data_IF_973857451880
#
_entry.id   IF_973857451880
#
_cell.length_a   1.000
_cell.length_b   1.000
_cell.length_c   1.000
_cell.angle_alpha   90.00
_cell.angle_beta   90.00
_cell.angle_gamma   90.00
#
_symmetry.space_group_name_H-M   'P 1'
#
loop_
_entity.id
_entity.type
_entity.pdbx_description
1 polymer ?
#
# COMPACT_ATOMS: atom_id res chain seq x y z
N UNK A 1 63.19 22.27 -1.48
CA UNK A 1 62.47 22.43 -2.86
C UNK A 1 62.17 21.56 -3.76
N UNK A 2 62.98 20.38 -3.56
CA UNK A 2 62.57 19.18 -4.69
C UNK A 2 61.60 18.14 -3.82
N UNK A 3 61.05 18.16 -2.63
CA UNK A 3 59.78 17.35 -2.04
C UNK A 3 58.71 17.69 -2.53
N UNK A 4 58.26 18.99 -2.79
CA UNK A 4 57.07 19.70 -3.07
C UNK A 4 56.45 19.60 -4.61
N UNK A 5 57.93 19.61 -5.34
CA UNK A 5 57.77 18.95 -6.74
C UNK A 5 57.24 17.58 -6.95
N UNK A 6 57.71 17.04 -6.22
CA UNK A 6 57.94 15.43 -6.14
C UNK A 6 56.20 14.76 -5.33
N UNK A 7 55.78 15.74 -4.61
CA UNK A 7 54.23 16.12 -4.13
C UNK A 7 53.44 16.32 -5.41
N UNK A 8 53.51 17.19 -5.96
CA UNK A 8 52.47 17.75 -6.78
C UNK A 8 52.14 16.62 -7.90
N UNK A 9 53.68 16.29 -8.03
CA UNK A 9 53.78 15.05 -9.42
C UNK A 9 52.97 13.78 -8.73
N UNK A 10 52.92 13.54 -7.96
CA UNK A 10 52.32 12.23 -7.49
C UNK A 10 50.67 12.49 -7.40
N UNK A 11 50.49 13.57 -6.94
CA UNK A 11 49.34 14.17 -7.08
C UNK A 11 48.46 14.39 -8.45
N UNK A 12 49.32 14.40 -9.14
CA UNK A 12 49.06 14.48 -10.60
C UNK A 12 48.77 13.04 -10.87
N UNK A 13 49.51 11.89 -10.71
CA UNK A 13 49.40 10.81 -11.24
C UNK A 13 48.43 10.11 -10.32
N UNK A 14 47.67 10.44 -9.49
CA UNK A 14 46.65 9.86 -8.62
C UNK A 14 45.36 10.63 -8.78
N UNK A 15 45.61 12.14 -9.30
CA UNK A 15 44.45 12.65 -9.62
C UNK A 15 43.41 12.38 -10.66
N UNK A 16 43.95 11.24 -11.27
CA UNK A 16 43.08 10.45 -12.06
C UNK A 16 42.69 9.03 -11.41
N UNK A 17 41.56 8.65 -10.86
CA UNK A 17 41.18 7.38 -11.07
C UNK A 17 41.48 6.71 -11.85
N UNK A 18 42.31 5.35 -11.08
CA UNK A 18 42.69 4.66 -12.56
C UNK A 18 41.10 3.99 -12.98
N UNK A 19 41.23 3.99 -14.58
CA UNK A 19 40.11 3.29 -15.01
C UNK A 19 40.03 1.89 -14.81
N UNK A 20 39.49 0.93 -14.37
CA UNK A 20 39.49 0.28 -14.08
C UNK A 20 38.64 -1.03 -15.26
N UNK A 21 39.33 -1.63 -16.15
CA UNK A 21 39.04 -2.28 -17.39
C UNK A 21 37.53 -2.91 -17.18
N UNK A 22 37.07 -3.69 -16.33
CA UNK A 22 35.74 -4.25 -15.75
C UNK A 22 35.13 -3.08 -14.96
N UNK A 23 35.09 -2.02 -14.73
CA UNK A 23 34.53 -1.20 -14.26
C UNK A 23 32.72 -0.90 -15.06
N UNK A 24 32.76 -1.05 -16.37
CA UNK A 24 31.38 -1.19 -16.96
C UNK A 24 30.92 -2.48 -16.65
N UNK A 25 31.40 -3.61 -16.51
CA UNK A 25 31.04 -5.38 -16.35
C UNK A 25 30.23 -5.11 -14.59
N UNK A 26 31.50 -4.25 -13.75
CA UNK A 26 31.25 -4.48 -12.41
C UNK A 26 29.69 -4.07 -11.97
N UNK A 27 29.73 -2.53 -12.78
CA UNK A 27 28.58 -1.68 -12.49
C UNK A 27 27.40 -2.41 -12.88
N UNK A 28 27.10 -2.98 -14.07
CA UNK A 28 26.36 -3.50 -14.82
C UNK A 28 25.93 -4.74 -13.61
N UNK A 29 26.51 -5.44 -13.18
CA UNK A 29 26.31 -6.44 -12.39
C UNK A 29 25.55 -5.85 -11.01
N UNK A 30 26.32 -4.93 -10.30
CA UNK A 30 25.31 -4.45 -9.59
C UNK A 30 23.89 -3.58 -9.45
N UNK A 31 23.75 -3.20 -10.55
CA UNK A 31 22.72 -2.92 -11.20
C UNK A 31 21.63 -3.63 -11.47
N UNK A 32 22.44 -4.51 -12.27
CA UNK A 32 21.43 -6.24 -12.28
C UNK A 32 20.20 -6.26 -10.82
N UNK A 33 21.81 -6.78 -10.25
CA UNK A 33 21.39 -7.51 -8.77
C UNK A 33 20.51 -6.31 -7.41
N UNK A 34 21.00 -4.60 -7.82
CA UNK A 34 20.13 -3.79 -7.18
C UNK A 34 18.57 -4.48 -7.80
N UNK A 35 18.24 -3.83 -9.11
CA UNK A 35 17.26 -3.88 -9.72
C UNK A 35 15.72 -5.42 -9.47
N UNK A 36 16.90 -6.34 -9.38
CA UNK A 36 16.38 -7.71 -9.08
C UNK A 36 15.66 -7.42 -7.48
N UNK A 37 16.81 -6.90 -6.31
CA UNK A 37 16.46 -6.97 -4.96
C UNK A 37 15.41 -5.88 -4.64
N UNK A 38 14.99 -4.75 -5.84
CA UNK A 38 14.38 -3.88 -5.34
C UNK A 38 12.99 -4.61 -5.90
N UNK A 39 13.14 -5.12 -7.07
CA UNK A 39 12.16 -5.69 -7.54
C UNK A 39 10.78 -6.72 -6.90
N UNK A 40 11.69 -7.64 -5.83
CA UNK A 40 11.21 -8.45 -5.27
C UNK A 40 10.79 -7.98 -3.87
N UNK A 41 11.52 -6.80 -3.21
CA UNK A 41 10.89 -6.12 -2.19
C UNK A 41 9.64 -5.75 -2.26
N UNK A 42 9.88 -4.63 -3.44
CA UNK A 42 8.25 -4.32 -3.83
C UNK A 42 7.45 -5.69 -4.34
N UNK A 43 7.33 -6.54 -4.64
CA UNK A 43 6.40 -7.54 -4.38
C UNK A 43 6.36 -7.92 -3.39
N UNK A 44 7.22 -8.32 -2.84
CA UNK A 44 6.78 -8.82 -1.17
C UNK A 44 5.60 -7.90 -0.29
N UNK A 45 6.12 -6.43 -0.41
CA UNK A 45 5.74 -5.42 0.16
C UNK A 45 3.87 -5.88 -0.25
N UNK A 46 3.70 -5.12 -1.43
CA UNK A 46 2.60 -4.95 -2.42
C UNK A 46 1.75 -6.48 -2.27
N UNK A 47 2.62 -7.92 -2.26
CA UNK A 47 2.01 -8.87 -1.83
C UNK A 47 1.35 -9.36 -0.22
N UNK A 48 2.19 -8.68 0.57
CA UNK A 48 1.97 -9.09 2.26
C UNK A 48 0.67 -7.96 2.31
N UNK A 49 0.96 -6.60 1.89
CA UNK A 49 -0.27 -5.52 1.86
C UNK A 49 -1.57 -6.05 1.66
N UNK A 50 -2.03 -6.86 0.37
CA UNK A 50 -2.84 -7.47 0.01
C UNK A 50 -3.43 -8.53 0.81
N UNK A 51 -2.12 -9.74 1.19
CA UNK A 51 -2.98 -10.33 1.72
C UNK A 51 -3.47 -10.12 3.00
N UNK A 52 -2.51 -8.84 4.05
CA UNK A 52 -2.65 -8.42 5.01
C UNK A 52 -4.33 -7.86 4.93
N UNK A 53 -4.45 -6.82 3.85
CA UNK A 53 -5.81 -6.40 3.38
C UNK A 53 -7.26 -7.19 3.14
N UNK A 54 -6.82 -8.34 2.71
CA UNK A 54 -7.75 -9.08 2.48
C UNK A 54 -8.41 -10.19 3.70
N UNK A 55 -7.52 -10.38 4.93
CA UNK A 55 -7.47 -10.79 6.13
C UNK A 55 -8.31 -10.27 7.40
N UNK A 56 -7.59 -9.08 6.82
CA UNK A 56 -7.94 -7.85 8.13
C UNK A 56 -9.10 -7.03 7.69
N UNK A 57 -10.16 -6.97 6.52
CA UNK A 57 -11.25 -6.43 5.77
C UNK A 57 -12.02 -7.84 5.65
N UNK A 58 -11.94 -9.01 5.40
CA UNK A 58 -12.66 -10.33 5.83
C UNK A 58 -13.00 -10.05 7.46
N UNK A 59 -12.12 -10.09 8.53
CA UNK A 59 -12.41 -10.21 9.47
C UNK A 59 -13.27 -8.74 9.99
N UNK A 60 -13.24 -7.57 10.11
CA UNK A 60 -14.46 -6.52 10.05
C UNK A 60 -15.32 -7.31 9.14
N UNK A 61 -15.65 -7.94 8.21
CA UNK A 61 -17.05 -7.61 7.54
C UNK A 61 -17.69 -9.15 8.07
N UNK A 62 -16.89 -9.82 8.73
CA UNK A 62 -17.22 -11.22 9.64
C UNK A 62 -17.98 -10.96 11.16
N UNK A 63 -17.11 -9.73 11.83
CA UNK A 63 -17.65 -9.58 12.75
C UNK A 63 -18.56 -8.27 13.00
N UNK A 64 -19.26 -7.41 11.60
CA UNK A 64 -20.02 -6.64 11.67
C UNK A 64 -21.51 -7.83 11.25
N UNK A 65 -20.97 -8.89 10.51
CA UNK A 65 -22.56 -9.77 10.13
C UNK A 65 -22.92 -10.54 11.16
N UNK A 66 -21.44 -10.85 11.93
CA UNK A 66 -22.43 -11.78 13.18
C UNK A 66 -22.89 -11.50 14.35
N UNK A 67 -22.55 -9.99 14.48
CA UNK A 67 -23.05 -8.69 16.02
C UNK A 67 -24.22 -8.23 14.66
N UNK A 68 -24.43 -8.37 14.14
CA UNK A 68 -25.73 -7.55 12.77
C UNK A 68 -26.77 -8.72 13.27
N UNK A 69 -26.42 -9.98 12.97
CA UNK A 69 -27.44 -11.53 13.13
C UNK A 69 -27.64 -11.72 14.29
N UNK A 70 -26.98 -11.56 15.75
CA UNK A 70 -27.40 -11.78 17.09
C UNK A 70 -27.86 -11.05 17.42
N UNK A 71 -27.88 -9.43 16.85
CA UNK A 71 -28.71 -7.78 17.34
C UNK A 71 -29.88 -7.91 16.24
N UNK A 72 -30.15 -8.72 15.04
CA UNK A 72 -31.22 -8.17 14.51
C UNK A 72 -32.39 -9.61 14.89
N UNK A 73 -31.74 -10.90 15.34
CA UNK A 73 -32.46 -11.65 16.34
C UNK A 73 -33.08 -11.12 17.68
N UNK A 74 -32.85 -10.33 18.29
CA UNK A 74 -33.27 -9.83 20.09
C UNK A 74 -33.90 -8.30 19.06
N UNK A 75 -33.37 -7.26 18.02
CA UNK A 75 -34.09 -6.70 17.26
C UNK A 75 -35.13 -6.88 16.72
N UNK A 76 -35.35 -7.86 16.20
CA UNK A 76 -36.45 -7.85 15.50
C UNK A 76 -38.01 -8.25 16.00
N UNK A 77 -37.53 -8.90 17.74
CA UNK A 77 -38.66 -8.42 18.88
C UNK A 77 -38.72 -7.23 19.51
N UNK A 78 -37.93 -6.26 19.06
CA UNK A 78 -37.89 -4.91 19.88
C UNK A 78 -38.51 -3.93 19.08
N UNK A 79 -38.16 -4.51 17.71
CA UNK A 79 -38.56 -3.23 16.49
C UNK A 79 -39.75 -3.71 15.97
N UNK A 80 -40.31 -4.89 16.11
CA UNK A 80 -41.80 -5.03 16.10
C UNK A 80 -42.60 -4.32 16.59
N UNK A 81 -42.29 -4.41 18.17
CA UNK A 81 -42.66 -3.96 19.56
C UNK A 81 -42.19 -2.23 19.14
N UNK A 82 -41.27 -1.70 19.06
CA UNK A 82 -40.81 -0.51 18.57
C UNK A 82 -41.84 0.29 17.32
N UNK A 83 -41.99 -0.62 16.34
CA UNK A 83 -42.05 0.25 14.35
C UNK A 83 -43.87 0.33 14.57
N UNK A 84 -44.46 -0.27 15.58
CA UNK A 84 -45.75 0.29 16.31
C UNK A 84 -46.13 1.47 16.37
N UNK A 85 -45.32 2.49 17.00
CA UNK A 85 -45.18 3.50 17.76
C UNK A 85 -44.55 4.75 16.87
N UNK A 86 -43.65 4.44 16.18
CA UNK A 86 -42.59 5.74 15.59
C UNK A 86 -42.16 5.48 14.45
N UNK A 87 -42.67 6.20 12.99
CA UNK A 87 -42.22 6.37 12.00
C UNK A 87 -42.60 7.69 11.80
N UNK A 88 -41.66 8.23 10.47
CA UNK A 88 -40.30 8.24 11.05
C UNK A 88 -39.45 9.91 10.70
N UNK A 89 -38.01 9.57 10.70
CA UNK A 89 -37.12 10.57 10.91
C UNK A 89 -35.65 9.60 10.43
N UNK A 90 -35.61 8.79 9.74
CA UNK A 90 -34.16 7.71 10.31
C UNK A 90 -34.24 7.33 8.89
N UNK A 91 -34.25 7.88 7.67
CA UNK A 91 -33.78 7.90 6.38
C UNK A 91 -32.18 8.08 6.07
N UNK A 92 -31.63 9.33 6.62
CA UNK A 92 -29.80 9.75 6.00
C UNK A 92 -29.20 9.20 6.44
N UNK A 93 -29.54 8.58 8.13
CA UNK A 93 -28.43 7.67 9.05
C UNK A 93 -28.84 6.16 8.43
N UNK A 94 -29.47 5.69 8.09
CA UNK A 94 -29.90 4.55 7.63
C UNK A 94 -29.60 4.26 6.18
N UNK A 95 -29.25 5.47 5.32
CA UNK A 95 -29.14 5.29 3.88
C UNK A 95 -26.91 5.26 3.87
N UNK A 96 -26.66 5.38 4.54
CA UNK A 96 -25.19 5.71 5.06
C UNK A 96 -24.73 4.04 5.55
N UNK A 97 -26.11 3.26 6.61
CA UNK A 97 -25.81 2.32 7.13
C UNK A 97 -26.24 1.17 6.30
N UNK A 98 -26.64 1.56 5.23
CA UNK A 98 -27.53 0.78 4.30
C UNK A 98 -26.61 -0.08 3.13
N UNK A 99 -26.87 -0.38 2.42
CA UNK A 99 -26.47 -1.35 0.94
C UNK A 99 -25.78 -0.43 0.31
N UNK A 100 -26.03 0.75 0.25
CA UNK A 100 -25.66 1.98 -0.95
C UNK A 100 -24.07 2.63 0.17
N UNK A 101 -24.30 2.85 1.23
CA UNK A 101 -22.92 2.96 1.97
C UNK A 101 -21.76 1.88 2.08
N UNK A 102 -22.10 0.82 1.53
CA UNK A 102 -21.10 -0.40 1.24
C UNK A 102 -20.69 -0.27 -0.13
N UNK A 103 -21.37 0.06 -1.11
CA UNK A 103 -20.97 0.42 -2.30
C UNK A 103 -20.59 1.54 -2.58
N UNK A 104 -20.72 2.84 -1.92
CA UNK A 104 -19.72 3.87 -1.92
C UNK A 104 -18.27 3.62 -0.91
N UNK A 105 -18.16 2.82 -0.11
CA UNK A 105 -16.91 2.40 0.23
C UNK A 105 -15.82 1.95 -0.42
N UNK A 106 -16.95 1.01 -1.15
CA UNK A 106 -16.40 -0.06 -2.53
C UNK A 106 -15.55 0.53 -3.47
N UNK A 107 -16.88 1.48 -3.94
CA UNK A 107 -16.32 2.59 -4.91
C UNK A 107 -14.57 3.67 -4.68
N UNK A 108 -15.19 4.02 -3.38
CA UNK A 108 -13.76 4.87 -3.00
C UNK A 108 -12.48 4.00 -2.53
N UNK A 109 -12.55 2.87 -2.28
CA UNK A 109 -11.67 2.01 -2.22
C UNK A 109 -11.09 1.50 -3.89
N UNK A 110 -11.72 1.24 -4.69
CA UNK A 110 -11.53 0.47 -5.82
C UNK A 110 -10.70 2.13 -6.58
N UNK A 111 -11.06 3.48 -6.44
CA UNK A 111 -10.50 4.34 -6.90
C UNK A 111 -8.81 4.70 -6.24
N UNK A 112 -9.49 4.17 -5.04
CA UNK A 112 -7.60 4.82 -4.26
C UNK A 112 -6.73 3.69 -4.44
N UNK A 113 -7.24 2.31 -5.02
CA UNK A 113 -6.64 1.51 -5.58
C UNK A 113 -5.82 1.81 -7.10
N UNK A 114 -7.48 2.15 -7.77
CA UNK A 114 -6.60 2.37 -8.89
C UNK A 114 -5.30 3.42 -9.30
N UNK A 115 -5.41 4.75 -8.53
CA UNK A 115 -4.60 5.82 -8.32
C UNK A 115 -3.18 5.00 -7.64
N UNK A 116 -3.18 3.92 -6.93
CA UNK A 116 -1.81 3.43 -6.69
C UNK A 116 -1.25 2.74 -7.19
N UNK A 117 -2.25 1.83 -8.64
CA UNK A 117 -1.55 1.16 -9.35
C UNK A 117 -1.11 2.48 -10.58
N UNK A 118 -1.59 3.17 -10.89
CA UNK A 118 -1.66 4.18 -11.82
C UNK A 118 0.05 4.69 -11.26
N UNK A 119 0.04 5.31 -9.98
CA UNK A 119 1.10 5.48 -9.55
C UNK A 119 2.69 4.56 -9.82
N UNK A 120 2.51 3.29 -9.16
CA UNK A 120 3.27 2.30 -9.73
C UNK A 120 3.89 2.18 -11.41
N UNK A 121 2.81 2.48 -12.28
CA UNK A 121 3.40 2.91 -13.92
C UNK A 121 3.72 4.04 -14.06
N UNK A 122 3.85 5.46 -12.96
CA UNK A 122 4.35 6.45 -13.50
C UNK A 122 6.29 6.32 -12.84
N UNK A 123 6.63 5.35 -11.44
CA UNK A 123 7.53 5.39 -11.26
C UNK A 123 8.51 4.04 -12.25
N UNK A 124 8.08 3.46 -12.87
CA UNK A 124 8.99 2.58 -13.91
C UNK A 124 9.04 3.20 -15.28
#
# INVERSE_FOLDING_TARGET
MAELDFERRLERLFADAPELPDAQAFTQRIEQRLNRGWTARRWLLGASGMAGGVIGGSQLVMSNVFQQVESAEQSARVISQGLARVTPTSDMVSALSGGYGLWIAVGVAVLTMGFAVARVFEEL
#
